data_IF_508466650296
#
_entry.id   IF_508466650296
#
_cell.length_a   1.000
_cell.length_b   1.000
_cell.length_c   1.000
_cell.angle_alpha   90.00
_cell.angle_beta   90.00
_cell.angle_gamma   90.00
#
_symmetry.space_group_name_H-M   'P 1'
#
loop_
_entity.id
_entity.type
_entity.pdbx_description
1 polymer ?
#
# COMPACT_ATOMS: atom_id res chain seq x y z
N UNK A 1 -50.57 -39.57 -7.03
CA UNK A 1 -48.85 -39.21 -7.26
C UNK A 1 -48.99 -37.68 -7.58
N UNK A 2 -49.06 -36.87 -6.81
CA UNK A 2 -49.04 -35.39 -7.54
C UNK A 2 -47.66 -34.88 -7.19
N UNK A 3 -46.89 -34.32 -8.81
CA UNK A 3 -45.59 -34.29 -8.52
C UNK A 3 -45.25 -32.79 -8.63
N UNK A 4 -44.98 -32.19 -7.03
CA UNK A 4 -44.92 -31.01 -6.28
C UNK A 4 -44.03 -30.27 -7.08
N UNK A 5 -44.36 -29.14 -8.04
CA UNK A 5 -43.35 -28.04 -8.63
C UNK A 5 -42.16 -27.48 -7.89
N UNK A 6 -40.91 -27.46 -8.58
CA UNK A 6 -39.73 -26.87 -7.96
C UNK A 6 -40.31 -25.36 -7.19
N UNK A 7 -40.09 -25.06 -5.86
CA UNK A 7 -40.24 -23.39 -5.54
C UNK A 7 -39.09 -22.81 -6.31
N UNK A 8 -39.89 -21.82 -7.25
CA UNK A 8 -38.43 -20.95 -7.85
C UNK A 8 -37.85 -20.34 -6.68
N UNK A 9 -36.70 -20.33 -6.36
CA UNK A 9 -36.22 -19.80 -5.04
C UNK A 9 -36.10 -18.18 -5.61
N UNK A 10 -36.39 -17.07 -4.34
CA UNK A 10 -36.13 -15.67 -4.58
C UNK A 10 -35.41 -15.24 -5.24
N UNK A 11 -35.06 -13.84 -6.13
CA UNK A 11 -33.90 -13.90 -6.39
C UNK A 11 -33.36 -12.71 -5.39
N UNK A 12 -31.86 -13.37 -5.28
CA UNK A 12 -31.56 -12.31 -3.81
C UNK A 12 -31.05 -10.94 -4.45
N UNK A 13 -31.56 -10.22 -3.05
CA UNK A 13 -31.52 -8.87 -3.43
C UNK A 13 -30.21 -8.44 -3.34
N UNK A 14 -30.06 -7.90 -4.39
CA UNK A 14 -28.45 -6.92 -4.96
C UNK A 14 -28.42 -5.80 -3.88
N UNK A 15 -27.57 -5.67 -2.72
CA UNK A 15 -27.62 -4.74 -1.97
C UNK A 15 -27.06 -3.48 -2.73
N UNK A 16 -27.90 -2.16 -2.71
CA UNK A 16 -27.38 -0.92 -3.39
C UNK A 16 -26.21 -0.87 -3.80
N UNK A 17 -25.93 0.11 -4.88
CA UNK A 17 -24.54 0.28 -5.35
C UNK A 17 -23.94 1.03 -4.21
N UNK A 18 -24.38 2.36 -3.32
CA UNK A 18 -23.93 3.33 -2.30
C UNK A 18 -23.66 2.10 -1.42
N UNK A 19 -24.07 1.31 -1.15
CA UNK A 19 -23.91 0.23 0.23
C UNK A 19 -22.36 0.08 -0.12
N UNK A 20 -22.43 -0.80 -1.58
CA UNK A 20 -20.96 -1.41 -2.09
C UNK A 20 -19.90 -0.01 -1.62
N UNK A 21 -19.98 0.91 -2.30
CA UNK A 21 -19.01 2.19 -2.31
C UNK A 21 -18.39 2.22 -0.82
N UNK A 22 -19.49 2.62 0.05
CA UNK A 22 -19.67 2.82 1.35
C UNK A 22 -18.79 2.05 2.11
N UNK A 23 -18.72 0.34 1.72
CA UNK A 23 -18.16 -0.74 2.25
C UNK A 23 -16.56 -0.36 1.55
N UNK A 24 -16.27 -0.15 0.42
CA UNK A 24 -15.07 -0.12 0.04
C UNK A 24 -14.04 1.65 0.36
N UNK A 25 -15.07 2.68 0.66
CA UNK A 25 -14.24 4.01 1.20
C UNK A 25 -14.51 3.36 2.29
N UNK A 26 -14.85 3.16 3.30
CA UNK A 26 -14.84 3.39 4.39
C UNK A 26 -12.97 3.19 5.34
N UNK A 27 -12.87 1.46 4.64
CA UNK A 27 -11.71 1.13 4.86
C UNK A 27 -10.61 2.38 4.21
N UNK A 28 -10.43 3.02 3.66
CA UNK A 28 -9.48 3.63 2.68
C UNK A 28 -10.02 5.28 3.63
N UNK A 29 -11.22 5.21 4.41
CA UNK A 29 -11.03 6.38 5.06
C UNK A 29 -9.70 5.89 6.39
N UNK A 30 -10.12 5.40 7.29
CA UNK A 30 -10.05 4.48 7.88
C UNK A 30 -7.77 4.32 7.76
N UNK A 31 -7.77 4.31 6.53
CA UNK A 31 -6.35 4.16 6.66
C UNK A 31 -5.27 5.27 6.20
N UNK A 32 -6.45 6.38 5.32
CA UNK A 32 -5.56 7.72 5.32
C UNK A 32 -5.63 8.42 6.52
N UNK A 33 -6.89 8.22 7.56
CA UNK A 33 -7.00 8.74 8.68
C UNK A 33 -5.52 8.19 9.79
N UNK A 34 -5.26 7.07 10.11
CA UNK A 34 -3.82 6.41 10.25
C UNK A 34 -2.88 7.03 9.91
N UNK A 35 -2.78 6.88 8.38
CA UNK A 35 -1.78 7.81 7.64
C UNK A 35 -1.56 9.03 8.61
N UNK A 36 -2.52 10.02 8.50
CA UNK A 36 -2.14 11.04 9.14
C UNK A 36 -1.85 11.40 10.61
N UNK A 37 -2.27 10.32 11.18
CA UNK A 37 -1.97 10.12 13.36
C UNK A 37 -0.71 10.04 13.20
N UNK A 38 0.10 8.95 12.57
CA UNK A 38 1.49 8.63 12.34
C UNK A 38 2.17 9.98 12.06
N UNK A 39 2.03 10.19 10.61
CA UNK A 39 2.86 11.95 10.01
C UNK A 39 2.30 12.82 11.04
N UNK A 40 1.29 12.74 12.12
CA UNK A 40 1.08 13.91 13.15
C UNK A 40 2.79 14.05 14.04
N UNK A 41 2.22 12.36 14.60
CA UNK A 41 3.62 11.75 15.58
C UNK A 41 4.72 12.28 14.92
N UNK A 42 5.10 11.92 13.73
CA UNK A 42 6.48 12.06 13.27
C UNK A 42 6.61 13.92 12.93
N UNK A 43 5.69 14.57 12.80
CA UNK A 43 5.91 16.04 12.61
C UNK A 43 6.14 16.78 14.01
N UNK A 44 5.98 15.96 14.98
CA UNK A 44 5.69 16.50 16.57
C UNK A 44 7.34 15.95 16.75
N UNK A 45 8.09 15.37 16.70
CA UNK A 45 9.47 14.63 16.86
C UNK A 45 10.58 14.63 15.62
N UNK A 46 11.80 14.49 15.71
CA UNK A 46 12.86 14.19 15.12
C UNK A 46 12.75 13.68 13.65
N UNK A 47 12.02 12.41 13.63
CA UNK A 47 11.06 11.90 12.54
C UNK A 47 10.95 13.09 11.39
N UNK A 48 10.42 14.82 11.71
CA UNK A 48 10.05 15.75 10.75
C UNK A 48 11.15 16.32 9.73
N UNK A 49 12.40 15.91 10.92
CA UNK A 49 13.61 16.60 10.04
C UNK A 49 14.48 15.65 9.26
N UNK A 50 14.16 14.48 9.29
CA UNK A 50 14.46 13.47 8.46
C UNK A 50 13.83 13.13 7.46
N UNK A 51 12.86 13.44 7.42
CA UNK A 51 11.24 13.12 6.11
C UNK A 51 11.43 14.47 5.04
N UNK A 52 11.60 15.62 6.02
CA UNK A 52 11.30 16.89 5.09
C UNK A 52 12.24 17.41 4.83
N UNK A 53 13.58 17.56 5.37
CA UNK A 53 14.72 18.15 5.28
C UNK A 53 16.05 17.40 4.87
N UNK A 54 16.21 15.84 5.21
CA UNK A 54 16.98 15.14 4.99
C UNK A 54 17.33 14.75 3.00
N UNK A 55 18.62 14.81 2.69
CA UNK A 55 18.68 14.94 1.24
C UNK A 55 18.25 13.53 0.48
N UNK A 56 17.97 12.71 1.13
CA UNK A 56 17.56 10.71 0.76
C UNK A 56 15.99 11.16 0.66
N UNK A 57 15.35 12.03 1.21
CA UNK A 57 13.81 12.37 0.94
C UNK A 57 13.40 13.82 0.28
N UNK A 58 14.25 14.37 -0.12
CA UNK A 58 14.79 15.35 -1.09
C UNK A 58 15.09 14.85 -2.60
N UNK A 59 15.42 13.91 -2.82
CA UNK A 59 16.17 12.98 -3.98
C UNK A 59 15.09 13.07 -4.96
N UNK A 60 13.61 12.88 -4.60
CA UNK A 60 12.63 12.81 -5.63
C UNK A 60 12.34 14.15 -6.31
N UNK A 61 11.89 15.03 -5.36
CA UNK A 61 11.91 16.59 -5.39
C UNK A 61 12.61 17.27 -6.22
N UNK A 62 14.10 16.76 -6.19
CA UNK A 62 15.03 17.52 -6.77
C UNK A 62 14.75 16.53 -8.48
N UNK A 63 14.68 15.54 -8.52
CA UNK A 63 14.51 14.44 -9.71
C UNK A 63 13.43 15.46 -10.56
N UNK A 64 12.65 15.29 -9.98
CA UNK A 64 11.51 15.94 -10.73
C UNK A 64 11.53 17.23 -10.92
N UNK A 65 12.00 18.13 -10.11
CA UNK A 65 12.41 19.35 -10.81
C UNK A 65 13.52 19.97 -12.19
N UNK A 66 14.66 18.67 -11.83
CA UNK A 66 15.41 18.72 -13.07
C UNK A 66 14.83 17.96 -14.21
N UNK A 67 14.28 16.96 -14.31
CA UNK A 67 13.46 16.63 -15.42
C UNK A 67 12.31 17.86 -16.58
N UNK A 68 11.78 18.71 -15.12
CA UNK A 68 11.11 19.24 -15.41
C UNK A 68 12.00 20.62 -16.09
N UNK A 69 12.46 21.03 -15.69
CA UNK A 69 13.92 22.19 -15.82
C UNK A 69 14.70 21.93 -16.98
N UNK A 70 14.63 20.00 -17.57
CA UNK A 70 15.52 19.74 -18.94
C UNK A 70 17.15 20.12 -18.16
N UNK A 71 16.80 20.27 -16.89
CA UNK A 71 18.69 20.23 -16.35
C UNK A 71 19.45 18.69 -15.83
N UNK A 72 20.97 18.96 -16.27
CA UNK A 72 21.91 17.25 -15.99
C UNK A 72 21.19 17.00 -14.68
N UNK A 73 21.57 16.01 -14.27
CA UNK A 73 21.12 15.30 -12.65
C UNK A 73 23.05 15.17 -11.79
N UNK A 74 23.11 16.57 -11.78
CA UNK A 74 24.53 16.43 -11.65
C UNK A 74 24.78 16.29 -9.96
N UNK A 75 23.29 16.78 -9.41
CA UNK A 75 23.05 16.76 -7.64
C UNK A 75 23.36 14.91 -7.34
N UNK A 76 22.70 14.08 -8.35
CA UNK A 76 22.53 12.39 -7.99
C UNK A 76 23.53 11.67 -7.75
N UNK A 77 23.89 11.71 -6.24
CA UNK A 77 25.20 11.18 -6.18
C UNK A 77 24.65 9.41 -5.56
N UNK A 78 23.19 9.35 -5.79
CA UNK A 78 22.55 8.25 -5.50
C UNK A 78 22.83 6.97 -6.59
N UNK A 79 23.36 5.71 -6.47
CA UNK A 79 23.02 4.29 -6.75
C UNK A 79 21.95 4.22 -6.85
N UNK A 80 20.95 4.51 -6.47
CA UNK A 80 19.62 4.54 -6.80
C UNK A 80 18.57 4.65 -7.77
N UNK A 81 18.18 3.95 -8.79
CA UNK A 81 17.37 3.95 -9.59
C UNK A 81 15.91 4.11 -9.06
N UNK A 82 15.64 5.45 -8.93
CA UNK A 82 14.74 6.15 -9.11
C UNK A 82 13.19 6.13 -10.13
N UNK A 83 13.46 5.22 -10.90
CA UNK A 83 12.67 5.13 -12.09
C UNK A 83 10.90 4.44 -11.64
N UNK A 84 10.77 3.48 -10.97
CA UNK A 84 9.29 2.87 -10.56
C UNK A 84 9.16 2.34 -9.41
N UNK A 85 8.04 2.21 -8.84
CA UNK A 85 7.05 2.92 -8.81
C UNK A 85 7.50 5.29 -8.55
N UNK A 86 8.53 4.79 -7.46
CA UNK A 86 8.53 6.18 -6.92
C UNK A 86 8.69 6.99 -7.58
N UNK A 87 8.87 7.53 -9.09
CA UNK A 87 9.00 8.60 -9.07
C UNK A 87 7.73 8.97 -9.92
N UNK A 88 6.99 7.93 -10.82
CA UNK A 88 5.92 8.28 -11.35
C UNK A 88 4.50 8.51 -10.42
N UNK A 89 4.75 7.94 -8.79
CA UNK A 89 3.30 8.63 -7.75
C UNK A 89 3.97 10.06 -7.40
N UNK A 90 5.03 9.85 -7.26
CA UNK A 90 5.45 11.52 -6.85
C UNK A 90 5.28 12.71 -8.28
N UNK A 91 5.74 12.32 -9.33
CA UNK A 91 5.32 13.09 -9.89
C UNK A 91 3.48 13.61 -10.36
N UNK A 92 2.91 12.36 -10.40
CA UNK A 92 1.41 12.26 -10.32
C UNK A 92 0.97 13.39 -9.43
N UNK A 93 1.74 13.18 -8.11
CA UNK A 93 1.33 14.04 -6.88
C UNK A 93 1.36 15.65 -7.26
N UNK A 94 2.86 15.53 -7.79
CA UNK A 94 3.44 16.82 -8.32
C UNK A 94 2.36 17.85 -9.14
N UNK A 95 2.11 17.22 -9.73
CA UNK A 95 0.71 18.23 -10.69
C UNK A 95 -0.57 18.92 -9.57
N UNK A 96 -0.77 18.46 -8.65
CA UNK A 96 -2.08 18.67 -7.75
C UNK A 96 -1.12 19.58 -6.64
N UNK A 97 -0.07 19.37 -6.46
CA UNK A 97 0.57 19.39 -5.05
C UNK A 97 1.93 20.57 -5.36
N UNK A 98 2.00 21.98 -5.48
CA UNK A 98 3.25 22.66 -5.66
C UNK A 98 3.79 22.41 -4.95
N UNK A 99 3.83 22.49 -3.62
CA UNK A 99 4.86 22.51 -2.76
C UNK A 99 5.08 21.11 -2.50
N UNK A 100 6.41 21.01 -2.33
CA UNK A 100 7.67 20.15 -2.65
C UNK A 100 7.21 19.21 -1.12
N UNK A 101 7.37 19.84 -0.22
CA UNK A 101 7.10 19.20 1.57
C UNK A 101 5.95 18.86 1.51
N UNK A 102 4.85 19.75 0.98
CA UNK A 102 3.29 18.75 1.10
C UNK A 102 3.17 17.62 0.40
N UNK A 103 4.08 17.67 -0.72
CA UNK A 103 4.07 16.73 -2.02
C UNK A 103 4.45 15.13 -1.29
N UNK A 104 5.39 15.39 -0.62
CA UNK A 104 6.19 14.19 0.30
C UNK A 104 5.17 13.77 1.15
N UNK A 105 4.42 14.26 2.20
CA UNK A 105 3.52 14.07 2.97
C UNK A 105 2.62 13.39 2.79
N UNK A 106 2.11 13.97 1.41
CA UNK A 106 0.76 13.35 0.42
C UNK A 106 1.54 11.64 0.01
N UNK A 107 2.71 11.47 -0.64
CA UNK A 107 3.38 10.48 -1.26
C UNK A 107 3.06 9.68 0.28
N UNK A 108 3.73 10.06 1.85
CA UNK A 108 3.84 8.71 2.62
C UNK A 108 2.07 8.67 3.15
N UNK A 109 1.34 9.14 2.81
CA UNK A 109 -0.02 8.90 2.44
C UNK A 109 -0.43 7.71 1.59
N UNK A 110 0.23 7.84 -0.04
CA UNK A 110 -0.37 7.16 -0.86
C UNK A 110 0.34 5.64 -0.39
N UNK A 111 1.80 5.90 -0.07
CA UNK A 111 2.53 4.49 0.82
C UNK A 111 1.76 3.45 1.63
N UNK A 112 1.55 4.16 2.83
CA UNK A 112 0.25 3.63 3.20
C UNK A 112 -0.70 2.97 2.68
N UNK A 113 -1.45 3.98 1.50
CA UNK A 113 -2.30 3.14 0.95
C UNK A 113 -2.18 2.13 -0.24
N UNK A 114 -0.77 1.90 -0.37
CA UNK A 114 -0.46 0.77 -1.45
C UNK A 114 0.08 -0.41 -0.33
N UNK A 115 0.34 -0.07 0.89
CA UNK A 115 -0.01 -1.56 1.99
C UNK A 115 -0.72 -1.91 2.01
N UNK A 116 -1.98 -1.10 2.24
CA UNK A 116 -3.36 -1.48 2.48
C UNK A 116 -3.48 -1.97 0.94
N UNK A 117 -3.17 -1.75 0.16
CA UNK A 117 -3.83 -2.15 -1.01
C UNK A 117 -3.18 -4.03 -1.47
N UNK A 118 -1.65 -4.15 -0.91
CA UNK A 118 -1.02 -5.38 -0.64
C UNK A 118 -1.67 -5.92 0.23
N UNK A 119 -1.90 -5.92 0.82
CA UNK A 119 -2.19 -6.57 2.53
C UNK A 119 -3.39 -6.73 1.98
N UNK A 120 -4.76 -6.39 1.39
CA UNK A 120 -6.03 -6.53 0.69
C UNK A 120 -5.98 -7.98 -0.06
N UNK A 121 -4.91 -7.62 -1.07
CA UNK A 121 -4.70 -8.65 -2.47
C UNK A 121 -4.43 -9.62 -1.47
N UNK A 122 -3.34 -9.29 -0.66
CA UNK A 122 -2.59 -11.15 0.08
C UNK A 122 -3.86 -11.22 1.33
N UNK A 123 -4.33 -10.78 1.49
CA UNK A 123 -5.35 -11.46 2.88
C UNK A 123 -6.33 -12.23 1.75
N UNK A 124 -7.09 -11.84 0.70
CA UNK A 124 -7.96 -12.65 -0.16
C UNK A 124 -7.08 -13.58 -1.20
N UNK A 125 -6.12 -13.36 -1.37
CA UNK A 125 -5.09 -14.80 -1.84
C UNK A 125 -5.21 -15.88 -0.40
N UNK A 126 -4.86 -15.28 0.70
CA UNK A 126 -4.35 -16.37 1.62
C UNK A 126 -5.69 -16.86 2.32
N UNK A 127 -6.92 -16.54 2.41
CA UNK A 127 -8.28 -16.91 2.86
C UNK A 127 -8.88 -17.36 1.92
N UNK A 128 -8.65 -17.70 1.32
CA UNK A 128 -9.63 -18.48 -0.35
C UNK A 128 -11.23 -19.23 0.16
N UNK A 129 -10.85 -19.98 1.67
CA UNK A 129 -12.38 -20.52 1.74
C UNK A 129 -13.18 -19.50 2.43
N UNK A 130 -13.01 -18.26 2.78
CA UNK A 130 -14.02 -17.52 3.53
C UNK A 130 -14.39 -16.43 2.32
N UNK A 131 -15.40 -16.63 2.20
CA UNK A 131 -16.55 -15.85 0.76
C UNK A 131 -16.72 -14.32 1.78
N UNK A 132 -16.59 -14.22 2.51
CA UNK A 132 -16.90 -13.02 3.75
C UNK A 132 -15.74 -11.72 3.33
N UNK A 133 -15.95 -10.59 2.30
CA UNK A 133 -15.15 -9.49 2.08
C UNK A 133 -14.59 -8.79 3.21
N UNK A 134 -16.12 -8.88 4.52
CA UNK A 134 -15.26 -8.32 5.47
C UNK A 134 -13.79 -9.06 6.60
N UNK A 135 -13.95 -10.09 6.32
CA UNK A 135 -12.78 -10.63 6.96
C UNK A 135 -11.55 -10.51 6.01
N UNK A 136 -11.34 -10.49 4.92
CA UNK A 136 -10.70 -9.79 3.44
C UNK A 136 -10.07 -7.92 4.35
N UNK A 137 -10.77 -7.25 4.51
CA UNK A 137 -10.76 -6.07 5.02
C UNK A 137 -10.22 -5.74 6.22
N UNK A 138 -11.10 -6.56 7.58
CA UNK A 138 -10.65 -6.51 8.62
C UNK A 138 -9.05 -7.19 8.91
N UNK A 139 -8.58 -8.07 8.34
CA UNK A 139 -6.88 -8.49 8.15
C UNK A 139 -6.49 -7.00 7.67
N UNK A 140 -6.52 -6.84 6.49
CA UNK A 140 -5.89 -5.56 5.86
C UNK A 140 -6.03 -4.24 7.20
N UNK A 141 -6.79 -3.92 7.27
CA UNK A 141 -7.27 -3.01 8.29
C UNK A 141 -5.96 -3.15 9.77
N UNK A 142 -5.80 -4.62 9.98
CA UNK A 142 -5.38 -4.92 11.26
C UNK A 142 -3.79 -5.31 10.89
N UNK A 143 -3.37 -5.57 9.58
CA UNK A 143 -1.58 -5.24 9.00
C UNK A 143 -1.44 -3.94 9.25
N UNK A 144 -2.17 -2.88 8.76
CA UNK A 144 -2.47 -1.62 8.60
C UNK A 144 -2.53 -1.11 10.31
N UNK A 145 -3.49 -1.38 11.25
CA UNK A 145 -3.13 -1.26 12.53
C UNK A 145 -1.64 -1.66 13.31
N UNK A 146 -1.33 -2.76 13.30
CA UNK A 146 -0.20 -3.56 13.45
C UNK A 146 0.75 -2.55 13.35
N UNK A 147 1.19 -2.19 11.77
CA UNK A 147 2.12 -1.01 11.24
C UNK A 147 2.17 -0.02 11.81
N UNK A 148 1.07 0.71 12.15
CA UNK A 148 0.57 1.85 12.72
C UNK A 148 1.25 2.25 14.71
N UNK A 149 1.19 1.29 15.37
CA UNK A 149 1.50 0.56 16.43
C UNK A 149 3.09 0.61 16.51
N UNK A 150 3.73 -0.09 15.27
CA UNK A 150 4.99 -0.26 15.30
C UNK A 150 5.65 1.15 14.98
N UNK A 151 5.21 1.96 13.92
CA UNK A 151 5.60 3.16 13.76
C UNK A 151 5.77 3.66 14.88
N UNK A 152 5.08 4.21 16.04
CA UNK A 152 4.49 4.73 16.93
C UNK A 152 5.62 4.33 18.29
N UNK A 153 5.72 3.04 17.92
CA UNK A 153 6.64 2.76 19.09
C UNK A 153 8.47 3.26 19.31
N UNK A 154 8.37 3.49 17.82
CA UNK A 154 10.04 4.17 17.23
C UNK A 154 9.85 5.05 18.00
N UNK A 155 10.91 5.71 18.78
CA UNK A 155 10.59 6.54 19.13
C UNK A 155 12.13 7.80 18.83
N UNK A 156 12.91 7.18 18.44
CA UNK A 156 13.90 8.25 17.55
C UNK A 156 14.21 7.92 16.06
N UNK A 157 14.55 8.54 15.64
CA UNK A 157 15.06 8.12 13.76
C UNK A 157 16.43 7.34 13.88
N UNK A 158 16.51 6.02 14.08
CA UNK A 158 17.47 5.16 13.54
C UNK A 158 17.74 4.66 12.17
N UNK A 159 18.02 5.44 11.28
CA UNK A 159 18.01 4.94 9.84
C UNK A 159 18.48 3.49 9.74
N UNK A 160 19.76 3.42 10.42
CA UNK A 160 20.79 1.96 10.29
C UNK A 160 20.16 0.98 11.07
N UNK A 161 19.52 1.04 11.55
CA UNK A 161 19.09 -0.03 12.72
C UNK A 161 17.85 -0.35 12.50
N UNK A 162 16.69 0.36 13.44
CA UNK A 162 15.31 -0.64 14.05
C UNK A 162 14.73 0.29 13.34
N UNK A 163 14.63 1.11 12.76
CA UNK A 163 13.35 2.21 12.09
C UNK A 163 13.16 2.20 10.52
N UNK A 164 12.60 0.37 10.59
CA UNK A 164 11.76 0.16 9.09
C UNK A 164 10.79 0.66 8.71
N UNK A 165 9.76 0.49 10.02
CA UNK A 165 8.34 0.60 9.31
C UNK A 165 8.18 1.92 9.37
N UNK A 166 9.34 2.92 10.15
CA UNK A 166 8.87 4.35 9.50
C UNK A 166 9.41 4.29 8.65
N UNK A 167 10.16 4.23 8.27
CA UNK A 167 11.17 4.00 6.82
C UNK A 167 10.15 3.88 5.36
N UNK A 168 9.24 3.09 6.04
CA UNK A 168 8.42 3.25 4.88
C UNK A 168 7.80 4.19 4.00
N UNK A 169 7.51 5.13 4.79
CA UNK A 169 6.66 6.08 4.53
C UNK A 169 7.73 7.08 3.84
N UNK A 170 8.88 6.99 4.00
CA UNK A 170 10.22 7.29 2.93
C UNK A 170 9.95 7.12 1.13
N UNK A 171 10.08 7.98 0.80
CA UNK A 171 10.51 7.44 -1.12
C UNK A 171 11.58 6.81 -1.38
N UNK A 172 11.98 6.39 -0.57
CA UNK A 172 13.76 5.86 -0.65
C UNK A 172 13.34 4.32 -1.23
N UNK A 173 15.03 3.82 -1.11
CA UNK A 173 15.07 2.44 -1.27
C UNK A 173 14.18 1.73 -0.08
N UNK A 174 14.17 1.92 0.84
CA UNK A 174 13.09 1.22 1.91
C UNK A 174 12.17 1.03 2.19
N UNK A 175 11.05 1.81 0.90
CA UNK A 175 9.72 1.67 0.33
C UNK A 175 9.98 0.36 -0.99
N UNK A 176 10.67 0.72 -1.76
CA UNK A 176 11.31 -0.13 -2.96
C UNK A 176 10.73 -1.26 -2.73
N UNK A 177 11.72 -1.76 -1.73
CA UNK A 177 12.15 -3.28 -1.05
C UNK A 177 11.03 -4.14 -0.46
N UNK A 178 10.51 -2.99 0.60
CA UNK A 178 8.64 -3.32 1.13
C UNK A 178 7.94 -3.85 0.05
N UNK A 179 8.00 -2.81 -1.05
CA UNK A 179 6.96 -3.08 -2.15
C UNK A 179 7.05 -4.21 -2.66
N UNK A 180 8.36 -4.37 -3.21
CA UNK A 180 8.75 -5.55 -3.74
C UNK A 180 8.66 -6.85 -3.48
N UNK A 181 8.80 -6.88 -2.29
CA UNK A 181 8.49 -7.71 -0.89
C UNK A 181 7.36 -8.67 -1.21
N UNK A 182 6.14 -7.32 -0.81
CA UNK A 182 4.80 -7.80 -1.02
C UNK A 182 4.48 -7.87 -2.32
N UNK A 183 4.99 -7.62 -3.17
CA UNK A 183 4.81 -8.07 -4.64
C UNK A 183 4.98 -9.38 -4.66
N UNK A 184 6.36 -10.19 -4.53
CA UNK A 184 6.56 -11.60 -4.46
C UNK A 184 5.99 -12.32 -3.58
N UNK A 185 5.79 -12.08 -2.34
CA UNK A 185 4.23 -12.54 -1.77
C UNK A 185 3.51 -12.69 -2.87
N UNK A 186 2.77 -11.38 -2.88
CA UNK A 186 1.79 -11.84 -3.58
C UNK A 186 1.68 -12.88 -5.11
N UNK A 187 2.50 -12.76 -5.59
CA UNK A 187 2.98 -13.35 -6.95
C UNK A 187 3.71 -14.97 -6.78
N UNK A 188 3.80 -15.24 -5.14
CA UNK A 188 4.03 -16.63 -4.79
C UNK A 188 2.89 -17.55 -4.29
N UNK A 189 2.01 -16.73 -3.96
CA UNK A 189 0.81 -16.93 -3.13
C UNK A 189 -0.03 -17.42 -4.37
N UNK A 190 -0.13 -16.04 -5.68
CA UNK A 190 -0.67 -16.43 -6.82
C UNK A 190 -0.51 -17.69 -7.75
N UNK A 191 0.72 -17.73 -7.58
CA UNK A 191 1.62 -18.95 -8.41
C UNK A 191 1.21 -19.96 -8.08
N UNK A 192 1.93 -20.39 -6.53
CA UNK A 192 1.05 -22.10 -5.73
C UNK A 192 -0.29 -22.25 -6.05
N UNK A 193 -1.39 -20.94 -6.02
CA UNK A 193 -2.44 -21.33 -6.00
C UNK A 193 -2.88 -21.75 -7.42
N UNK A 194 -2.15 -21.22 -8.58
CA UNK A 194 -2.71 -21.27 -9.92
C UNK A 194 -2.30 -23.26 -9.97
N UNK A 195 -0.54 -23.84 -9.37
CA UNK A 195 -1.03 -24.69 -9.30
C UNK A 195 -1.53 -25.69 -8.37
N UNK A 196 -1.84 -25.56 -7.28
CA UNK A 196 -3.36 -26.17 -7.04
C UNK A 196 -4.60 -26.35 -7.45
N UNK A 197 -4.58 -25.06 -8.58
CA UNK A 197 -6.17 -25.34 -9.42
C UNK A 197 -5.42 -26.21 -10.88
N UNK A 198 -4.24 -26.48 -10.99
CA UNK A 198 -4.38 -27.13 -12.47
C UNK A 198 -5.02 -28.55 -12.01
N UNK A 199 -5.79 -29.26 -12.76
CA UNK A 199 -6.37 -30.54 -12.75
C UNK A 199 -5.10 -31.27 -13.54
N UNK A 200 -4.58 -32.09 -12.20
CA UNK A 200 -4.39 -33.29 -12.44
C UNK A 200 -4.80 -34.60 -13.10
N UNK A 201 -5.20 -34.08 -14.67
CA UNK A 201 -5.21 -35.17 -15.28
C UNK A 201 -3.81 -35.46 -16.28
N UNK A 202 -3.14 -36.30 -15.55
CA UNK A 202 -3.61 -38.04 -16.39
C UNK A 202 -3.71 -38.93 -14.68
N UNK A 203 -4.60 -38.97 -14.43
CA UNK A 203 -4.52 -40.17 -13.42
C UNK A 203 -4.68 -41.06 -14.93
N UNK A 204 -3.69 -42.44 -15.10
CA UNK A 204 -3.54 -43.24 -16.00
C UNK A 204 -5.06 -44.21 -16.48
N UNK A 205 -4.98 -44.83 -17.44
CA UNK A 205 -5.39 -45.66 -17.97
C UNK A 205 -4.80 -45.71 -19.41
#
# INVERSE_FOLDING_TARGET
MTRTAPRASPPALRAPLWQRLLIELAPVVVVVSTALVVLARMAASEWSAVLLYSGDSLVLPLLHSSIVAGEPFDWVFSSQLFFFPELVIYSAIALVVSDPRAAIVVNSIVNLLLFYAFARVIARLALQRSRHRFIEISVALGAIGLYAVICLLEPQPNINGSSIATLYLFNTYYQGVIIIGLSVLALTLWLTRAFRRAPGGARGR
#
